data_IF_287003782623
#
_entry.id   IF_287003782623
#
_cell.length_a   1.000
_cell.length_b   1.000
_cell.length_c   1.000
_cell.angle_alpha   90.00
_cell.angle_beta   90.00
_cell.angle_gamma   90.00
#
_symmetry.space_group_name_H-M   'P 1'
#
loop_
_entity.id
_entity.type
_entity.pdbx_description
1 polymer ?
#
# COMPACT_ATOMS: atom_id res chain seq x y z
N UNK A 1 -25.80 18.20 22.14
CA UNK A 1 -24.12 19.27 21.95
C UNK A 1 -23.59 18.29 21.58
N UNK A 2 -22.60 18.01 20.11
CA UNK A 2 -21.61 16.68 19.73
C UNK A 2 -20.39 17.02 20.63
N UNK A 3 -19.85 15.93 21.33
CA UNK A 3 -18.80 15.84 22.13
C UNK A 3 -17.53 16.35 20.63
N UNK A 4 -16.26 16.63 22.12
CA UNK A 4 -14.73 17.19 21.43
C UNK A 4 -14.74 15.57 20.81
N UNK A 5 -14.31 14.66 20.95
CA UNK A 5 -14.12 13.52 20.07
C UNK A 5 -14.60 13.11 18.63
N UNK A 6 -16.50 13.24 18.92
CA UNK A 6 -16.90 13.28 17.72
C UNK A 6 -17.19 14.41 16.48
N UNK A 7 -16.24 15.80 17.23
CA UNK A 7 -15.79 16.37 16.22
C UNK A 7 -14.14 16.63 15.65
N UNK A 8 -13.78 16.37 16.19
CA UNK A 8 -12.11 15.61 15.26
C UNK A 8 -12.44 15.06 14.34
N UNK A 9 -12.90 13.48 14.76
CA UNK A 9 -13.45 12.59 13.96
C UNK A 9 -14.03 13.20 12.76
N UNK A 10 -14.94 13.62 12.33
CA UNK A 10 -15.79 14.50 11.84
C UNK A 10 -14.73 15.49 10.80
N UNK A 11 -13.83 15.93 11.65
CA UNK A 11 -12.87 17.30 11.09
C UNK A 11 -11.74 16.21 9.93
N UNK A 12 -11.44 14.93 10.62
CA UNK A 12 -10.70 13.98 9.90
C UNK A 12 -11.00 13.18 8.91
N UNK A 13 -12.33 12.82 9.19
CA UNK A 13 -13.05 12.51 7.58
C UNK A 13 -13.19 13.09 6.53
N UNK A 14 -13.65 14.17 6.96
CA UNK A 14 -13.60 15.51 6.28
C UNK A 14 -12.87 16.13 5.21
N UNK A 15 -11.39 16.05 5.98
CA UNK A 15 -10.05 16.42 5.34
C UNK A 15 -9.52 14.59 4.45
N UNK A 16 -10.32 14.08 4.85
CA UNK A 16 -9.42 12.53 3.95
C UNK A 16 -10.64 12.63 2.78
N UNK A 17 -11.84 13.28 2.94
CA UNK A 17 -12.95 12.72 1.32
C UNK A 17 -12.70 13.76 0.88
N UNK A 18 -12.09 15.35 1.55
CA UNK A 18 -11.60 15.98 0.24
C UNK A 18 -10.31 16.07 -0.23
N UNK A 19 -9.73 15.58 0.62
CA UNK A 19 -8.41 15.08 -0.26
C UNK A 19 -8.64 13.79 -1.73
N UNK A 20 -9.32 13.15 -1.00
CA UNK A 20 -9.33 11.74 -1.97
C UNK A 20 -10.28 12.70 -3.54
N UNK A 21 -11.00 13.58 -3.28
CA UNK A 21 -11.84 14.53 -4.26
C UNK A 21 -11.05 15.23 -4.69
N UNK A 22 -9.97 15.60 -4.48
CA UNK A 22 -8.78 16.13 -5.08
C UNK A 22 -7.85 15.42 -5.79
N UNK A 23 -7.64 14.58 -4.98
CA UNK A 23 -6.76 13.43 -6.49
C UNK A 23 -7.78 12.89 -7.31
N UNK A 24 -8.77 12.68 -7.38
CA UNK A 24 -9.67 12.25 -8.33
C UNK A 24 -9.99 13.55 -9.57
N UNK A 25 -9.98 14.48 -8.68
CA UNK A 25 -10.40 15.50 -10.32
C UNK A 25 -9.33 16.19 -10.52
N UNK A 26 -7.96 15.85 -10.39
CA UNK A 26 -6.14 15.99 -10.71
C UNK A 26 -6.41 14.84 -11.65
N UNK A 27 -6.67 13.50 -11.62
CA UNK A 27 -6.82 12.42 -12.66
C UNK A 27 -7.52 12.75 -13.52
N UNK A 28 -8.69 13.60 -13.66
CA UNK A 28 -9.69 13.28 -14.37
C UNK A 28 -9.04 14.76 -15.08
N UNK A 29 -8.25 15.39 -14.41
CA UNK A 29 -7.53 16.83 -15.72
C UNK A 29 -6.43 16.50 -16.12
N UNK A 30 -5.87 14.67 -16.02
CA UNK A 30 -4.74 14.68 -16.49
C UNK A 30 -3.64 14.80 -15.86
N UNK A 31 -3.34 15.41 -14.71
CA UNK A 31 -2.06 15.42 -13.86
C UNK A 31 -1.71 14.56 -13.17
N UNK A 32 -2.82 13.55 -12.86
CA UNK A 32 -2.20 12.03 -12.46
C UNK A 32 -1.07 11.66 -13.52
N UNK A 33 0.09 10.94 -12.89
CA UNK A 33 1.12 10.26 -13.71
C UNK A 33 0.00 9.08 -14.14
N UNK A 34 -0.16 8.62 -15.66
CA UNK A 34 -0.61 7.47 -16.22
C UNK A 34 0.68 6.68 -17.07
N UNK A 35 0.74 5.40 -16.54
CA UNK A 35 1.49 4.47 -17.63
C UNK A 35 0.60 4.07 -18.33
N UNK A 36 1.09 3.58 -19.51
CA UNK A 36 0.73 2.82 -20.60
C UNK A 36 1.04 1.37 -20.05
N UNK A 37 -0.10 0.54 -20.44
CA UNK A 37 0.25 -0.66 -19.58
C UNK A 37 -0.42 -1.62 -21.27
N UNK A 38 0.50 -2.32 -21.94
CA UNK A 38 0.53 -3.33 -23.02
C UNK A 38 0.14 -4.99 -22.30
N UNK A 39 -1.18 -5.30 -22.43
CA UNK A 39 -1.19 -6.76 -21.91
C UNK A 39 -0.62 -7.87 -22.75
N UNK A 40 -0.38 -7.57 -24.25
CA UNK A 40 0.54 -8.51 -24.72
C UNK A 40 1.76 -8.11 -24.62
N UNK A 41 2.16 -7.43 -23.31
CA UNK A 41 4.13 -7.39 -23.13
C UNK A 41 4.50 -7.84 -22.23
N UNK A 42 3.18 -8.46 -21.02
CA UNK A 42 3.13 -8.48 -19.67
C UNK A 42 1.88 -9.00 -19.00
N UNK A 43 1.65 -9.41 -17.55
CA UNK A 43 0.82 -8.82 -16.69
C UNK A 43 0.87 -8.18 -16.04
N UNK A 44 -0.21 -7.82 -15.25
CA UNK A 44 0.30 -6.82 -13.68
C UNK A 44 -0.14 -7.96 -12.85
N UNK A 45 0.93 -7.92 -11.66
CA UNK A 45 0.53 -8.24 -10.37
C UNK A 45 0.42 -6.76 -9.05
N UNK A 46 -0.75 -6.97 -8.57
CA UNK A 46 -1.09 -5.58 -7.44
C UNK A 46 -1.37 -6.42 -6.19
N UNK A 47 -0.35 -5.81 -5.26
CA UNK A 47 -0.35 -6.33 -3.76
C UNK A 47 -0.81 -5.05 -3.07
N UNK A 48 -1.50 -5.51 -2.01
CA UNK A 48 -1.65 -4.01 -0.79
C UNK A 48 -1.67 -4.64 0.37
N UNK A 49 -1.39 -3.88 1.51
CA UNK A 49 -2.04 -3.74 2.78
C UNK A 49 -0.81 -5.72 3.59
N UNK A 50 0.31 -5.09 3.29
CA UNK A 50 1.02 -6.92 3.50
C UNK A 50 1.24 -6.16 5.03
N UNK A 51 1.70 -5.43 5.31
CA UNK A 51 2.39 -4.94 6.58
C UNK A 51 3.39 -5.71 7.49
N UNK A 52 4.57 -5.09 6.33
CA UNK A 52 5.43 -6.20 6.56
C UNK A 52 6.17 -5.34 7.90
N UNK A 53 6.39 -5.90 8.88
CA UNK A 53 6.85 -5.29 10.36
C UNK A 53 8.56 -5.56 10.69
N UNK A 54 8.40 -5.54 11.99
CA UNK A 54 9.50 -5.62 13.12
C UNK A 54 10.06 -7.35 13.36
N UNK A 55 9.36 -7.96 12.51
CA UNK A 55 9.83 -9.58 12.46
C UNK A 55 9.07 -10.17 14.04
N UNK A 56 8.18 -9.14 14.71
CA UNK A 56 7.81 -9.79 15.68
C UNK A 56 6.06 -9.82 15.84
N UNK A 57 4.75 -9.13 16.92
CA UNK A 57 4.38 -9.56 17.54
C UNK A 57 3.02 -9.28 16.45
N UNK A 58 3.94 -7.58 15.52
CA UNK A 58 3.04 -6.61 15.50
C UNK A 58 3.41 -7.00 13.83
N UNK A 59 3.60 -8.18 12.90
CA UNK A 59 4.51 -8.33 12.08
C UNK A 59 3.27 -9.61 11.69
N UNK A 60 2.26 -9.03 10.93
CA UNK A 60 1.10 -9.71 10.18
C UNK A 60 1.47 -10.25 9.04
N UNK A 61 2.83 -9.41 8.28
CA UNK A 61 2.98 -9.99 7.22
C UNK A 61 3.69 -11.64 7.36
N UNK A 62 4.14 -12.24 8.26
CA UNK A 62 4.86 -13.08 8.24
C UNK A 62 4.31 -14.34 7.89
N UNK A 63 3.16 -14.19 8.31
CA UNK A 63 1.80 -15.70 8.08
C UNK A 63 1.86 -15.63 6.71
N UNK A 64 1.95 -14.79 5.84
CA UNK A 64 1.87 -14.46 4.38
C UNK A 64 3.15 -14.27 3.63
N UNK A 65 4.40 -14.35 4.12
CA UNK A 65 5.82 -14.34 3.83
C UNK A 65 5.95 -15.51 2.38
N UNK A 66 5.44 -16.65 2.72
CA UNK A 66 5.76 -17.75 2.17
C UNK A 66 5.09 -17.67 0.71
N UNK A 67 3.58 -17.32 1.06
CA UNK A 67 3.18 -17.14 0.09
C UNK A 67 3.21 -15.81 -1.00
N UNK A 68 3.38 -14.85 -0.41
CA UNK A 68 3.88 -13.47 -1.28
C UNK A 68 5.47 -14.31 -2.02
N UNK A 69 6.30 -14.52 -1.31
CA UNK A 69 7.67 -14.85 -2.36
C UNK A 69 7.27 -16.16 -3.51
N UNK A 70 6.29 -17.14 -3.37
CA UNK A 70 6.28 -17.74 -4.46
C UNK A 70 5.37 -17.45 -5.32
N UNK A 71 4.40 -16.40 -5.14
CA UNK A 71 3.83 -15.63 -6.10
C UNK A 71 4.83 -14.27 -6.56
N UNK A 72 5.67 -13.87 -5.89
CA UNK A 72 6.72 -12.90 -7.02
C UNK A 72 7.61 -13.72 -7.99
N UNK A 73 7.94 -14.80 -7.15
CA UNK A 73 8.87 -15.75 -8.15
C UNK A 73 8.40 -16.39 -9.53
N UNK A 74 7.07 -16.91 -9.09
CA UNK A 74 6.37 -16.92 -10.35
C UNK A 74 5.85 -16.55 -11.45
N UNK A 75 5.75 -15.20 -10.71
CA UNK A 75 5.37 -14.29 -11.82
C UNK A 75 6.17 -13.17 -12.27
N UNK A 76 7.17 -13.14 -11.69
CA UNK A 76 8.54 -12.25 -12.00
C UNK A 76 9.23 -13.55 -13.78
N UNK A 77 8.86 -15.22 -13.10
CA UNK A 77 9.46 -15.77 -14.00
C UNK A 77 8.23 -15.40 -15.58
N UNK A 78 6.98 -15.25 -15.58
CA UNK A 78 6.39 -14.89 -16.63
C UNK A 78 6.73 -13.28 -17.20
N UNK A 79 7.59 -12.37 -16.54
CA UNK A 79 7.54 -11.03 -17.01
C UNK A 79 6.52 -10.29 -16.59
N UNK A 80 6.02 -10.38 -15.67
CA UNK A 80 5.00 -9.42 -14.70
C UNK A 80 5.55 -8.30 -13.93
N UNK A 81 4.89 -7.19 -14.14
CA UNK A 81 5.47 -5.93 -13.52
C UNK A 81 4.08 -6.01 -11.82
N UNK A 82 5.21 -6.16 -11.20
CA UNK A 82 4.85 -5.92 -9.31
C UNK A 82 4.57 -4.19 -8.98
N UNK A 83 3.03 -4.15 -8.92
CA UNK A 83 2.33 -3.25 -8.02
C UNK A 83 2.12 -2.99 -6.99
N UNK A 84 2.77 -2.37 -5.86
CA UNK A 84 2.04 -2.34 -4.42
C UNK A 84 1.44 -0.80 -4.71
N UNK A 85 0.22 -1.45 -3.95
CA UNK A 85 -1.10 -0.02 -3.97
C UNK A 85 -0.94 0.38 -2.32
N UNK A 86 0.08 0.26 -2.00
CA UNK A 86 -0.34 0.86 -0.32
C UNK A 86 0.11 -0.10 0.93
N UNK A 87 0.28 0.71 1.92
CA UNK A 87 0.54 -0.45 3.58
C UNK A 87 0.99 -1.59 3.18
N UNK A 88 2.27 -1.20 2.92
CA UNK A 88 3.85 -2.54 2.49
C UNK A 88 4.17 -2.57 3.76
N UNK A 89 4.58 -1.89 4.68
CA UNK A 89 4.92 -1.61 5.68
C UNK A 89 4.18 -1.72 6.83
N UNK A 90 4.25 -1.60 8.34
CA UNK A 90 3.80 -2.06 9.25
C UNK A 90 4.31 -0.97 10.14
N UNK A 91 3.62 0.93 9.66
CA UNK A 91 3.95 1.99 9.95
C UNK A 91 2.87 2.47 11.23
N UNK A 92 1.65 1.40 11.56
CA UNK A 92 1.18 2.03 12.46
C UNK A 92 1.37 1.52 13.84
N UNK A 93 1.95 0.23 14.07
CA UNK A 93 3.14 0.20 15.70
C UNK A 93 3.90 0.32 15.06
N UNK A 94 5.22 0.20 13.99
CA UNK A 94 6.43 0.50 13.56
C UNK A 94 6.87 1.66 13.30
N UNK A 95 8.34 1.97 13.15
CA UNK A 95 8.88 3.27 12.74
C UNK A 95 9.82 2.72 11.44
N UNK A 96 10.12 3.78 10.53
CA UNK A 96 10.49 2.45 9.45
C UNK A 96 12.31 2.38 9.28
N UNK A 97 12.45 3.20 10.20
CA UNK A 97 13.86 2.21 10.89
C UNK A 97 14.34 0.83 11.08
N UNK A 98 12.91 1.07 12.33
CA UNK A 98 12.55 -0.59 12.58
C UNK A 98 12.44 -1.87 11.42
N UNK A 99 11.70 -1.12 10.70
CA UNK A 99 10.91 -2.10 9.69
C UNK A 99 12.26 -2.62 8.84
N UNK A 100 12.72 -1.33 7.94
CA UNK A 100 13.78 -1.22 7.25
C UNK A 100 15.33 -1.96 7.15
N UNK A 101 15.56 -1.97 8.74
CA UNK A 101 16.66 -2.75 9.17
C UNK A 101 16.67 -4.65 9.64
N UNK A 102 15.33 -5.15 8.95
CA UNK A 102 14.29 -6.33 8.73
C UNK A 102 14.80 -6.74 7.32
N UNK A 103 14.91 -5.63 6.64
CA UNK A 103 15.19 -6.32 5.05
C UNK A 103 16.42 -7.47 4.74
N UNK A 104 15.76 -8.62 4.37
CA UNK A 104 17.12 -8.79 3.48
C UNK A 104 18.54 -8.32 2.68
N UNK A 105 19.79 -7.83 3.24
CA UNK A 105 20.85 -7.06 2.43
C UNK A 105 21.53 -8.44 1.25
#
# INVERSE_FOLDING_TARGET
>A
MTDRRTRRRNRHFRRVAQALDAVLLRHEQGEAPSVSFDPGAGGLIIFSDQHKGARDGADDFRKAERAYNAALAYYLELGHTLVELGDVEELWEETPGVVIDRYPR
#
